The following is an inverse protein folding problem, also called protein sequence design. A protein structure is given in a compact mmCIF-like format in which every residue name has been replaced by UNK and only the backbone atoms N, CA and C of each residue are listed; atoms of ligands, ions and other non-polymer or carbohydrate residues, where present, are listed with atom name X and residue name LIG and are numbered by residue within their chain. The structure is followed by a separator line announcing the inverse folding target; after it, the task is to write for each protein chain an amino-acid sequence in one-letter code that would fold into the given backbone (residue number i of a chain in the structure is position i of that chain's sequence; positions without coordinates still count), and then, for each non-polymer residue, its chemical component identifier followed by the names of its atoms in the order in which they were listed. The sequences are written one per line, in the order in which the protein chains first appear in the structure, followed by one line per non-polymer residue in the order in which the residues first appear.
data_IF_461011768818
#
_entry.id   IF_461011768818
#
_cell.length_a   1.000
_cell.length_b   1.000
_cell.length_c   1.000
_cell.angle_alpha   90.00
_cell.angle_beta   90.00
_cell.angle_gamma   90.00
#
_symmetry.space_group_name_H-M   'P 1'
#
loop_
_entity.id
_entity.type
_entity.pdbx_description
1 polymer ?
#
# COMPACT_ATOMS: atom_id res chain seq x y z
N UNK A 1 12.38 -3.69 29.27
CA UNK A 1 10.67 -2.66 28.91
C UNK A 1 10.37 -3.15 27.51
N UNK A 2 9.51 -3.44 27.53
CA UNK A 2 8.81 -4.53 26.09
C UNK A 2 8.93 -3.04 24.63
N UNK A 3 9.62 -4.52 23.78
CA UNK A 3 9.54 -3.35 22.60
C UNK A 3 7.97 -3.89 22.44
N UNK A 4 6.92 -2.21 22.22
CA UNK A 4 6.17 -2.49 21.60
C UNK A 4 6.07 -2.59 20.24
N UNK A 5 6.06 -4.07 19.80
CA UNK A 5 5.81 -4.17 18.36
C UNK A 5 4.03 -4.19 18.00
N UNK A 6 3.63 -2.70 17.91
CA UNK A 6 2.70 -2.49 17.13
C UNK A 6 2.49 -2.93 15.66
N UNK A 7 1.98 -4.56 16.36
CA UNK A 7 0.80 -4.99 15.11
C UNK A 7 1.38 -4.71 13.76
N UNK A 8 2.45 -5.69 13.07
CA UNK A 8 2.84 -5.64 11.84
C UNK A 8 1.88 -7.04 11.58
N UNK A 9 0.73 -6.89 10.94
CA UNK A 9 -0.28 -7.27 10.54
C UNK A 9 0.02 -7.54 9.27
N UNK A 10 0.89 -8.78 8.55
CA UNK A 10 0.86 -8.89 7.20
C UNK A 10 -0.42 -9.44 6.48
N UNK A 11 -1.66 -9.51 7.25
CA UNK A 11 -3.35 -9.96 6.58
C UNK A 11 -3.86 -8.45 6.62
N UNK A 12 -4.16 -8.14 5.90
CA UNK A 12 -5.36 -7.42 5.21
C UNK A 12 -6.87 -8.19 5.07
N UNK A 13 -7.85 -7.27 5.70
CA UNK A 13 -9.01 -7.74 5.39
C UNK A 13 -9.51 -8.45 3.82
N UNK A 14 -10.00 -9.49 3.70
CA UNK A 14 -10.09 -10.03 2.51
C UNK A 14 -10.52 -9.15 1.40
N UNK A 15 -11.36 -8.04 1.46
CA UNK A 15 -11.64 -7.33 0.51
C UNK A 15 -10.74 -6.31 0.17
N UNK A 16 -9.92 -5.70 1.13
CA UNK A 16 -8.78 -4.57 0.35
C UNK A 16 -8.02 -5.70 0.23
N UNK A 17 -7.07 -6.36 0.70
CA UNK A 17 -6.28 -7.47 0.23
C UNK A 17 -6.71 -7.35 -1.60
N UNK A 18 -7.97 -7.70 -1.62
CA UNK A 18 -8.30 -8.40 -3.36
C UNK A 18 -7.56 -6.63 -4.04
N UNK A 19 -8.70 -6.11 -3.02
CA UNK A 19 -8.82 -4.76 -4.54
C UNK A 19 -7.37 -3.69 -4.36
N UNK A 20 -6.17 -4.29 -3.43
CA UNK A 20 -4.67 -3.69 -3.84
C UNK A 20 -4.55 -4.68 -4.29
N UNK A 21 -4.55 -5.84 -4.73
CA UNK A 21 -3.94 -6.55 -5.92
C UNK A 21 -4.50 -6.41 -7.21
N UNK A 22 -5.89 -6.26 -7.48
CA UNK A 22 -6.46 -5.65 -8.57
C UNK A 22 -5.77 -4.39 -8.63
N UNK A 23 -5.79 -3.63 -8.01
CA UNK A 23 -5.47 -2.13 -8.26
C UNK A 23 -4.00 -1.97 -8.84
N UNK A 24 -2.72 -2.62 -8.30
CA UNK A 24 -1.36 -2.79 -8.42
C UNK A 24 -1.36 -3.94 -9.88
N UNK A 25 -2.47 -4.81 -10.07
CA UNK A 25 -2.55 -5.45 -11.78
C UNK A 25 -2.83 -4.39 -12.84
N UNK A 26 -3.68 -3.49 -12.00
CA UNK A 26 -4.14 -2.61 -13.31
C UNK A 26 -3.32 -2.14 -13.72
N UNK A 27 -2.39 -1.22 -13.02
CA UNK A 27 -1.64 -0.04 -13.26
C UNK A 27 -0.09 -0.64 -13.64
N UNK A 28 0.38 -1.69 -13.44
CA UNK A 28 1.71 -2.30 -13.65
C UNK A 28 1.68 -3.54 -14.29
N UNK A 29 0.11 -4.11 -14.61
CA UNK A 29 0.36 -5.13 -15.86
C UNK A 29 0.95 -6.68 -15.38
N UNK A 30 1.03 -6.48 -14.15
CA UNK A 30 1.64 -7.89 -13.32
C UNK A 30 0.11 -8.30 -12.98
N UNK A 31 -0.19 -9.50 -13.09
CA UNK A 31 -0.77 -10.67 -12.95
C UNK A 31 -1.25 -10.45 -11.35
N UNK A 32 -2.21 -10.16 -11.47
CA UNK A 32 -2.82 -10.31 -9.58
C UNK A 32 -2.71 -11.48 -8.49
N UNK A 33 -2.15 -12.30 -9.12
CA UNK A 33 -1.99 -13.89 -8.45
C UNK A 33 -0.35 -13.90 -7.81
N UNK A 34 0.16 -13.28 -8.78
CA UNK A 34 1.63 -13.10 -8.75
C UNK A 34 2.17 -11.98 -7.79
N UNK A 35 1.33 -11.26 -7.45
CA UNK A 35 1.78 -9.93 -6.51
C UNK A 35 1.26 -10.78 -5.33
N UNK A 36 2.35 -10.07 -4.33
CA UNK A 36 2.43 -10.49 -2.84
C UNK A 36 1.85 -9.63 -1.81
N UNK A 37 1.70 -9.41 -1.25
CA UNK A 37 1.45 -8.40 0.00
C UNK A 37 2.54 -8.96 1.19
N UNK A 38 3.53 -7.66 1.31
CA UNK A 38 4.68 -7.95 1.83
C UNK A 38 4.80 -7.62 3.12
N UNK A 39 3.94 -6.31 3.61
CA UNK A 39 4.01 -5.54 4.67
C UNK A 39 2.56 -4.69 4.52
N UNK A 40 1.45 -4.85 5.78
CA UNK A 40 0.25 -3.77 5.92
C UNK A 40 0.68 -3.53 7.54
N UNK A 41 -0.15 -2.38 7.12
CA UNK A 41 0.14 -1.61 8.37
C UNK A 41 -1.41 -0.34 8.46
N UNK A 42 -2.15 -0.82 9.59
CA UNK A 42 -2.89 0.93 9.73
C UNK A 42 -2.59 1.77 10.46
N UNK A 43 -3.34 2.83 9.44
CA UNK A 43 -2.74 4.05 9.90
C UNK A 43 -4.12 5.11 9.49
N UNK A 44 -3.91 6.24 10.49
CA UNK A 44 -4.38 7.31 9.71
C UNK A 44 -4.17 8.09 9.25
N UNK A 45 -4.73 8.67 7.82
CA UNK A 45 -3.93 9.81 6.78
C UNK A 45 -5.16 11.01 7.09
N UNK A 46 -4.20 12.15 6.48
CA UNK A 46 -4.70 13.72 7.09
C UNK A 46 -5.29 14.19 6.07
N UNK A 47 -6.22 13.58 4.67
CA UNK A 47 -7.32 13.92 4.22
C UNK A 47 -8.07 12.95 3.18
N UNK A 48 -8.60 13.26 2.38
CA UNK A 48 -8.87 11.65 1.55
C UNK A 48 -8.61 11.46 0.57
N UNK A 49 -6.99 11.91 0.30
CA UNK A 49 -6.12 11.84 -0.86
C UNK A 49 -5.11 11.24 -0.15
N UNK A 50 -5.35 10.40 1.27
CA UNK A 50 -4.52 9.73 1.95
C UNK A 50 -3.15 10.61 2.11
N UNK A 51 -3.01 11.78 2.33
CA UNK A 51 -2.04 12.30 2.04
C UNK A 51 -1.15 12.57 1.28
N UNK A 52 -1.59 12.39 -0.06
CA UNK A 52 -1.31 11.66 -1.60
C UNK A 52 -1.52 12.71 -2.81
N UNK A 53 -2.01 14.30 -2.31
CA UNK A 53 -2.67 14.96 -3.16
C UNK A 53 -1.75 15.24 -4.74
N UNK A 54 -2.11 15.12 -5.41
CA UNK A 54 -1.54 15.52 -7.26
C UNK A 54 -1.62 17.11 -7.20
N UNK A 55 -0.96 17.68 -8.30
CA UNK A 55 -0.71 19.30 -8.24
C UNK A 55 -2.19 19.68 -8.62
N UNK A 56 -2.66 21.02 -7.88
CA UNK A 56 -4.35 21.21 -8.32
C UNK A 56 -5.38 20.13 -7.72
N UNK A 57 -5.07 19.53 -6.96
CA UNK A 57 -6.28 18.42 -6.81
C UNK A 57 -6.60 18.75 -4.71
N UNK A 58 -7.59 19.01 -4.83
CA UNK A 58 -8.49 19.53 -3.89
C UNK A 58 -8.90 18.18 -3.07
N UNK A 59 -8.60 18.12 -1.94
CA UNK A 59 -8.81 16.89 -1.02
C UNK A 59 -9.74 17.36 0.27
N UNK A 60 -10.80 16.52 0.74
CA UNK A 60 -11.17 17.09 1.78
C UNK A 60 -10.37 16.78 2.70
N UNK A 61 -10.62 17.73 3.82
CA UNK A 61 -10.01 18.30 5.49
C UNK A 61 -10.73 17.29 6.56
N UNK A 62 -10.22 15.91 5.98
CA UNK A 62 -10.86 15.00 7.05
C UNK A 62 -9.80 14.20 7.48
N UNK A 63 -9.64 13.70 8.69
CA UNK A 63 -8.70 12.50 9.24
C UNK A 63 -9.35 11.00 8.53
N UNK A 64 -8.51 10.09 8.10
CA UNK A 64 -9.43 8.83 7.28
C UNK A 64 -8.45 7.70 7.68
N UNK A 65 -8.89 6.68 8.42
CA UNK A 65 -8.64 5.20 8.77
C UNK A 65 -8.34 4.46 7.69
N UNK A 66 -7.30 3.95 7.57
CA UNK A 66 -6.37 3.07 6.03
C UNK A 66 -5.43 2.36 6.40
N UNK A 67 -4.87 1.89 5.53
CA UNK A 67 -4.15 1.06 5.55
C UNK A 67 -2.59 1.23 4.52
N UNK A 68 -1.24 1.36 5.16
CA UNK A 68 -0.18 1.37 4.65
C UNK A 68 0.32 0.19 4.18
N UNK A 69 0.09 -0.19 2.35
CA UNK A 69 0.54 -1.84 2.19
C UNK A 69 1.53 -1.60 0.98
N UNK A 70 2.33 -2.42 1.56
CA UNK A 70 3.75 -2.90 0.48
C UNK A 70 3.30 -4.13 -0.15
N UNK A 71 3.47 -4.12 -1.84
CA UNK A 71 3.57 -5.05 -2.08
C UNK A 71 4.38 -5.42 -3.14
N UNK A 72 4.47 -7.21 -3.52
CA UNK A 72 5.65 -6.89 -3.98
C UNK A 72 5.39 -8.07 -5.56
N UNK A 73 5.85 -8.24 -6.88
CA UNK A 73 5.87 -9.21 -7.95
C UNK A 73 7.50 -9.93 -7.42
N UNK A 74 8.14 -10.12 -6.31
CA UNK A 74 9.54 -10.59 -6.45
C UNK A 74 10.77 -9.62 -7.18
N UNK A 75 10.46 -8.77 -8.21
CA UNK A 75 11.24 -7.82 -8.54
C UNK A 75 11.04 -6.33 -8.42
N UNK A 76 9.68 -5.96 -8.12
CA UNK A 76 9.83 -4.35 -7.78
C UNK A 76 9.04 -4.37 -6.45
N UNK A 77 8.89 -3.39 -5.91
CA UNK A 77 7.93 -3.17 -4.68
C UNK A 77 7.06 -2.20 -4.58
N UNK A 78 5.84 -2.05 -4.61
CA UNK A 78 4.85 -0.94 -4.36
C UNK A 78 4.58 -0.54 -2.87
N UNK A 79 4.29 0.81 -2.66
CA UNK A 79 3.83 1.06 -1.32
C UNK A 79 2.42 1.75 -2.10
N UNK A 80 1.58 1.36 -1.23
CA UNK A 80 0.23 1.95 -1.61
C UNK A 80 -0.23 2.56 0.02
N UNK A 81 -1.20 3.66 -0.32
CA UNK A 81 -2.27 4.44 1.12
C UNK A 81 -3.85 3.40 0.22
N UNK A 82 -4.67 2.88 1.58
CA UNK A 82 -5.59 2.85 1.53
C UNK A 82 -6.89 3.61 2.22
N UNK A 83 -8.03 3.90 2.16
CA UNK A 83 -8.57 4.30 3.41
C UNK A 83 -9.30 2.58 3.68
N UNK A 84 -10.01 2.19 5.00
CA UNK A 84 -10.18 1.74 5.59
C UNK A 84 -10.78 0.15 4.87
N UNK A 85 -11.55 0.19 3.82
CA UNK A 85 -12.56 -0.17 2.91
C UNK A 85 -11.61 -0.50 1.25
N UNK A 86 -10.33 0.12 1.20
CA UNK A 86 -9.78 -0.25 0.51
C UNK A 86 -10.79 0.42 -0.68
N UNK A 87 -11.43 1.57 -0.93
CA UNK A 87 -11.89 2.34 -1.78
C UNK A 87 -11.43 2.99 -2.51
N UNK A 88 -10.84 3.91 -1.80
CA UNK A 88 -9.39 4.78 -2.21
C UNK A 88 -8.45 3.98 -1.96
N UNK A 89 -7.46 3.95 -3.14
CA UNK A 89 -6.36 3.48 -3.25
C UNK A 89 -5.02 4.51 -4.12
N UNK A 90 -4.02 4.48 -3.60
CA UNK A 90 -3.11 5.21 -4.03
C UNK A 90 -1.87 4.82 -3.87
N UNK A 91 -0.65 5.05 -4.98
CA UNK A 91 0.75 4.93 -5.54
C UNK A 91 1.45 6.09 -3.94
N UNK A 92 2.04 5.16 -3.06
CA UNK A 92 2.76 6.22 -2.43
C UNK A 92 4.25 6.24 -3.04
N UNK A 93 5.08 5.42 -3.33
CA UNK A 93 6.20 5.05 -3.90
C UNK A 93 6.59 3.80 -4.70
N UNK A 94 7.14 3.47 -5.82
CA UNK A 94 7.31 2.36 -6.41
C UNK A 94 9.50 2.34 -6.18
N UNK A 95 9.65 0.92 -6.13
CA UNK A 95 11.10 0.50 -6.32
C UNK A 95 11.67 -0.59 -6.58
N UNK A 96 12.97 -0.82 -7.76
CA UNK A 96 13.29 -1.94 -7.87
C UNK A 96 14.03 -2.86 -7.10
N UNK A 97 13.98 -4.14 -6.83
CA UNK A 97 14.79 -4.91 -5.94
C UNK A 97 16.11 -5.10 -6.90
N UNK A 98 16.78 -4.25 -6.93
CA UNK A 98 18.28 -5.12 -6.92
C UNK A 98 19.34 -6.24 -6.58
N UNK A 99 18.37 -6.99 -6.63
CA UNK A 99 19.67 -8.56 -6.18
C UNK A 99 21.20 -7.81 -6.97
N UNK A 100 21.89 -6.81 -5.77
CA UNK A 100 23.36 -6.94 -6.24
C UNK A 100 24.34 -8.16 -5.48
N UNK A 101 24.46 -9.05 -6.23
CA UNK A 101 25.62 -9.96 -5.75
C UNK A 101 26.36 -9.58 -6.40
N UNK A 102 27.38 -8.70 -4.85
CA UNK A 102 29.16 -8.77 -5.31
C UNK A 102 29.48 -9.73 -5.29
N UNK A 103 30.07 -10.45 -6.49
CA UNK A 103 31.16 -11.48 -6.26
C UNK A 103 32.61 -10.36 -6.05
#
# INVERSE_FOLDING_TARGET
MVINTGDVTKTLPPQVDTKVRETVAKETGVIAKDIKIVEARQQTWPDTCLGLATTDEICGQMLVPGWRVVVSDGRQTWVYRTDIQGRIIRLESSELIFNINYD
#
